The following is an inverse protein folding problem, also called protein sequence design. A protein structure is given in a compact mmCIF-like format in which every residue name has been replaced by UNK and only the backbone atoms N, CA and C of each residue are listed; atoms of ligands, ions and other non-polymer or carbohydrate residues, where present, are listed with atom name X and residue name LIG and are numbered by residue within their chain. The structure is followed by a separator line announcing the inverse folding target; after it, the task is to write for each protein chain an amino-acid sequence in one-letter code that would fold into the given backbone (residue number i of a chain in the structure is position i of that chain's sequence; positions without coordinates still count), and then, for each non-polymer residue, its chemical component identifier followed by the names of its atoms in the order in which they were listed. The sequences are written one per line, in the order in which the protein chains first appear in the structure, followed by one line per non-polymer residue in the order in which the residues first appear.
data_IF_408884241085
#
_entry.id   IF_408884241085
#
_cell.length_a   1.000
_cell.length_b   1.000
_cell.length_c   1.000
_cell.angle_alpha   90.00
_cell.angle_beta   90.00
_cell.angle_gamma   90.00
#
_symmetry.space_group_name_H-M   'P 1'
#
loop_
_entity.id
_entity.type
_entity.pdbx_description
1 polymer ?
#
# COMPACT_ATOMS: atom_id res chain seq x y z
N UNK A 1 -10.70 -3.86 17.07
CA UNK A 1 -10.51 -4.59 15.77
C UNK A 1 -10.80 -3.84 14.38
N UNK A 2 -11.81 -2.61 14.89
CA UNK A 2 -12.00 -1.37 13.83
C UNK A 2 -11.81 -0.03 14.55
N UNK A 3 -10.77 -0.07 15.74
CA UNK A 3 -10.56 1.01 16.18
C UNK A 3 -9.24 1.51 16.80
N UNK A 4 -8.36 0.86 15.81
CA UNK A 4 -7.09 1.27 16.19
C UNK A 4 -6.65 2.19 15.18
N UNK A 5 -5.91 3.12 15.61
CA UNK A 5 -5.60 4.64 14.43
C UNK A 5 -5.11 3.84 13.07
N UNK A 6 -5.65 4.17 11.89
CA UNK A 6 -5.45 4.13 10.12
C UNK A 6 -3.94 4.21 10.44
N UNK A 7 -3.25 3.04 10.02
CA UNK A 7 -2.12 2.26 10.22
C UNK A 7 -1.43 3.85 8.73
N UNK A 8 -0.39 4.12 9.72
CA UNK A 8 0.56 5.46 8.72
C UNK A 8 0.60 5.17 7.04
N UNK A 9 0.93 4.20 6.98
CA UNK A 9 1.30 4.11 5.21
C UNK A 9 0.23 3.88 4.60
N UNK A 10 -1.26 3.22 5.39
CA UNK A 10 -2.40 2.86 4.56
C UNK A 10 -2.98 4.08 4.27
N UNK A 11 -3.32 5.35 5.09
CA UNK A 11 -3.66 6.62 5.37
C UNK A 11 -2.54 7.50 4.20
N UNK A 12 -1.30 7.14 4.22
CA UNK A 12 -0.29 8.01 2.94
C UNK A 12 -0.70 7.53 1.84
N UNK A 13 -0.93 6.23 1.77
CA UNK A 13 -1.40 5.31 0.34
C UNK A 13 -2.62 6.39 -0.49
N UNK A 14 -3.55 6.11 0.66
CA UNK A 14 -4.73 6.16 0.46
C UNK A 14 -5.13 7.78 0.22
N UNK A 15 -4.70 8.78 0.59
CA UNK A 15 -4.38 10.08 0.20
C UNK A 15 -4.22 10.08 -1.47
N UNK A 16 -3.14 9.56 -2.07
CA UNK A 16 -3.01 10.00 -3.34
C UNK A 16 -3.74 8.41 -4.22
N UNK A 17 -3.59 7.52 -3.78
CA UNK A 17 -3.89 6.08 -5.11
C UNK A 17 -5.38 5.48 -4.61
N UNK A 18 -5.65 5.07 -5.71
CA UNK A 18 -7.48 4.31 -5.44
C UNK A 18 -6.43 3.22 -5.41
N UNK A 19 -7.05 2.32 -4.08
CA UNK A 19 -7.10 0.91 -4.64
C UNK A 19 -7.66 -0.12 -3.26
N UNK A 20 -7.82 -1.14 -3.23
CA UNK A 20 -8.94 -2.16 -2.55
C UNK A 20 -7.81 -2.23 -1.70
N UNK A 21 -8.04 -2.90 -0.50
CA UNK A 21 -7.23 -4.22 0.24
C UNK A 21 -8.03 -5.14 1.17
N UNK A 22 -7.62 -6.48 1.50
CA UNK A 22 -8.11 -6.95 2.63
C UNK A 22 -7.02 -7.35 3.46
N UNK A 23 -6.95 -7.61 4.52
CA UNK A 23 -6.33 -7.79 5.65
C UNK A 23 -6.32 -8.69 6.34
N UNK A 24 -5.86 -9.93 6.55
CA UNK A 24 -6.33 -11.53 6.65
C UNK A 24 -5.92 -11.51 8.61
N UNK A 25 -6.25 -12.05 8.80
CA UNK A 25 -5.19 -11.97 11.09
C UNK A 25 -4.67 -13.12 10.49
N UNK A 26 -4.52 -13.82 9.68
CA UNK A 26 -3.26 -15.03 8.68
C UNK A 26 -1.98 -14.72 8.25
N UNK A 27 -1.92 -12.99 8.37
CA UNK A 27 -0.72 -12.72 7.85
C UNK A 27 -0.56 -11.99 6.15
N UNK A 28 -1.77 -12.38 5.90
CA UNK A 28 -2.12 -12.54 3.95
C UNK A 28 -2.74 -11.56 4.15
N UNK A 29 -2.48 -10.65 2.84
CA UNK A 29 -2.53 -9.52 2.36
C UNK A 29 -3.04 -9.46 0.67
N UNK A 30 -4.77 -8.59 0.91
CA UNK A 30 -5.00 -8.51 -0.40
C UNK A 30 -5.16 -7.62 -1.09
N UNK A 31 -4.43 -6.96 -2.17
CA UNK A 31 -4.47 -5.49 -2.78
C UNK A 31 -4.85 -5.64 -4.40
N UNK A 32 -6.02 -4.74 -4.73
CA UNK A 32 -6.40 -4.48 -6.15
C UNK A 32 -6.38 -2.92 -6.38
N UNK A 33 -6.10 -3.10 -7.29
CA UNK A 33 -6.10 -1.21 -7.81
C UNK A 33 -6.34 -1.96 -9.45
N UNK A 34 -6.72 -0.59 -10.21
CA UNK A 34 -6.81 -0.17 -11.61
C UNK A 34 -5.72 -0.14 -12.01
N UNK A 35 -3.98 -0.19 -12.20
CA UNK A 35 -2.63 0.11 -12.54
C UNK A 35 -1.95 -1.04 -11.35
N UNK A 36 -1.54 -1.77 -12.55
CA UNK A 36 0.02 -2.76 -11.76
C UNK A 36 0.72 -1.73 -10.89
N UNK A 37 1.36 -0.82 -11.38
CA UNK A 37 2.38 -0.32 -10.87
C UNK A 37 1.49 0.29 -9.37
N UNK A 38 0.39 0.73 -9.41
CA UNK A 38 -0.71 0.91 -8.29
C UNK A 38 -0.30 -0.20 -6.96
N UNK A 39 -0.83 -1.87 -7.42
CA UNK A 39 -0.61 -2.94 -6.89
C UNK A 39 0.50 -2.98 -6.32
N UNK A 40 2.17 -2.72 -6.87
CA UNK A 40 3.13 -3.34 -6.95
C UNK A 40 3.68 -1.96 -5.66
N UNK A 41 3.50 -1.01 -5.80
CA UNK A 41 3.59 0.26 -5.39
C UNK A 41 3.16 -0.09 -3.67
N UNK A 42 2.13 -0.11 -4.01
CA UNK A 42 0.92 -0.55 -2.53
C UNK A 42 1.59 -1.78 -1.45
N UNK A 43 2.12 -2.97 -2.31
CA UNK A 43 2.65 -4.16 -1.55
C UNK A 43 3.57 -4.02 -1.03
N UNK A 44 4.74 -3.16 -1.87
CA UNK A 44 6.30 -2.93 -1.30
C UNK A 44 6.11 -1.82 -0.37
N UNK A 45 5.60 -0.72 -0.07
CA UNK A 45 5.04 0.40 1.10
C UNK A 45 4.31 -0.94 2.29
N UNK A 46 3.57 -1.72 2.65
CA UNK A 46 3.19 -2.33 3.32
C UNK A 46 4.10 -3.34 3.63
N UNK A 47 4.46 -4.71 2.51
CA UNK A 47 5.91 -4.89 3.25
C UNK A 47 7.25 -3.96 3.82
N UNK A 48 7.47 -3.04 3.33
CA UNK A 48 8.82 -2.41 4.13
C UNK A 48 8.04 -1.82 5.21
N UNK A 49 7.15 -1.37 5.67
CA UNK A 49 6.99 -0.39 6.38
C UNK A 49 7.06 -0.71 8.26
N UNK A 50 7.05 -2.20 8.07
CA UNK A 50 6.80 -3.20 9.39
C UNK A 50 7.81 -2.26 10.83
N UNK A 51 8.96 -2.05 9.79
CA UNK A 51 10.32 -1.52 10.59
C UNK A 51 10.83 -0.04 10.57
N UNK A 52 9.72 0.56 10.17
CA UNK A 52 9.60 2.32 10.02
C UNK A 52 8.43 2.50 11.28
N UNK A 53 9.20 3.92 11.61
CA UNK A 53 8.62 4.98 12.48
C UNK A 53 7.31 5.39 11.30
N UNK A 54 6.01 6.16 12.07
CA UNK A 54 5.10 6.79 11.10
C UNK A 54 5.40 7.82 10.26
N UNK A 55 6.91 8.47 10.69
CA UNK A 55 7.17 9.31 10.06
C UNK A 55 7.85 8.92 8.74
N UNK A 56 8.74 7.75 8.55
CA UNK A 56 9.55 7.29 8.25
C UNK A 56 8.77 6.62 6.97
N UNK A 57 7.42 6.03 7.66
CA UNK A 57 6.22 5.26 6.58
C UNK A 57 6.23 6.36 5.92
N UNK A 58 5.59 7.23 6.37
CA UNK A 58 5.02 8.79 5.40
C UNK A 58 6.22 9.75 3.90
N UNK A 59 7.07 9.30 4.42
CA UNK A 59 8.10 9.57 3.51
C UNK A 59 8.24 8.53 2.80
N UNK A 60 8.84 7.49 3.49
CA UNK A 60 8.53 6.11 2.20
C UNK A 60 7.81 6.27 1.35
N UNK A 61 6.03 6.31 1.60
CA UNK A 61 5.51 6.12 0.56
C UNK A 61 5.69 7.58 -0.45
N UNK A 62 5.79 8.52 0.28
CA UNK A 62 5.72 9.68 -0.91
C UNK A 62 7.34 9.57 -1.84
N UNK A 63 8.12 8.77 -1.54
CA UNK A 63 9.26 8.50 -2.19
C UNK A 63 8.72 7.19 -3.40
N UNK A 64 8.15 6.21 -3.15
CA UNK A 64 7.50 5.61 -4.07
C UNK A 64 6.75 6.14 -4.80
N UNK A 65 5.58 6.62 -4.40
CA UNK A 65 4.65 7.50 -5.37
C UNK A 65 5.26 8.53 -6.31
N UNK A 66 6.26 9.37 -5.94
CA UNK A 66 7.69 10.02 -7.09
C UNK A 66 7.73 9.23 -8.05
N UNK A 67 7.84 7.55 -7.99
CA UNK A 67 8.48 6.88 -9.00
C UNK A 67 7.47 5.95 -9.81
N UNK A 68 6.73 6.43 -9.86
CA UNK A 68 5.30 5.74 -10.22
C UNK A 68 5.14 6.51 -11.57
N UNK A 69 5.40 5.32 -12.63
CA UNK A 69 4.93 5.63 -13.81
C UNK A 69 3.75 4.75 -14.20
N UNK A 70 2.91 5.70 -14.41
CA UNK A 70 1.88 5.35 -14.47
C UNK A 70 1.43 4.68 -16.56
N UNK A 71 0.99 3.30 -16.54
CA UNK A 71 0.33 2.34 -17.40
C UNK A 71 -0.66 2.12 -17.03
N UNK A 72 -1.46 1.78 -17.94
CA UNK A 72 -3.13 2.08 -17.86
C UNK A 72 -3.39 0.31 -18.18
N UNK A 73 -3.56 -0.59 -17.29
CA UNK A 73 -4.00 -1.87 -17.10
C UNK A 73 -4.38 -2.55 -16.00
N UNK A 74 -5.68 -3.68 -15.64
CA UNK A 74 -5.50 -3.72 -14.31
C UNK A 74 -5.38 -5.11 -13.92
N UNK A 75 -4.76 -5.09 -12.65
CA UNK A 75 -4.17 -6.01 -12.24
C UNK A 75 -4.25 -6.63 -10.73
N UNK A 76 -3.86 -8.02 -10.05
CA UNK A 76 -3.88 -8.24 -9.21
C UNK A 76 -3.20 -9.02 -8.90
N UNK A 77 -2.37 -8.55 -7.24
CA UNK A 77 -2.02 -9.64 -6.79
C UNK A 77 -1.97 -9.84 -5.19
N UNK A 78 -1.27 -11.01 -4.72
CA UNK A 78 -1.41 -11.75 -3.51
C UNK A 78 -0.44 -11.63 -3.06
N UNK A 79 -0.06 -11.12 -1.65
CA UNK A 79 0.82 -11.13 -0.83
C UNK A 79 0.96 -12.26 0.14
N UNK A 80 1.72 -13.04 -0.06
CA UNK A 80 2.02 -14.37 0.98
C UNK A 80 2.63 -13.99 2.11
#
# INVERSE_FOLDING_TARGET
LLSSPTCPVLDALGKKLSFETAVGLNGRVWVNASSPSTVIVVANAIMNSESLSGVQQRIMVEKLIQNLKLSSQSYTFMIF
#
